data_IF_857832823669
#
_entry.id   IF_857832823669
#
_cell.length_a   1.000
_cell.length_b   1.000
_cell.length_c   1.000
_cell.angle_alpha   90.00
_cell.angle_beta   90.00
_cell.angle_gamma   90.00
#
_symmetry.space_group_name_H-M   'P 1'
#
loop_
_entity.id
_entity.type
_entity.pdbx_description
1 polymer ?
#
# COMPACT_ATOMS: atom_id res chain seq x y z
N UNK A 1 -19.36 -10.34 10.29
CA UNK A 1 -18.95 -10.01 11.16
C UNK A 1 -18.35 -8.80 10.92
N UNK A 2 -17.77 -7.88 12.21
CA UNK A 2 -17.07 -6.97 11.91
C UNK A 2 -15.78 -7.09 12.07
N UNK A 3 -14.28 -6.71 11.68
CA UNK A 3 -13.21 -7.16 11.55
C UNK A 3 -13.06 -7.05 12.61
N UNK A 4 -12.24 -8.09 13.44
CA UNK A 4 -11.00 -7.59 14.62
C UNK A 4 -9.90 -6.85 14.31
N UNK A 5 -9.94 -5.73 15.27
CA UNK A 5 -8.95 -4.69 14.54
C UNK A 5 -7.48 -5.15 15.41
N UNK A 6 -6.22 -5.61 15.32
CA UNK A 6 -5.14 -5.54 15.93
C UNK A 6 -4.72 -4.03 16.97
N UNK A 7 -4.50 -4.41 17.77
CA UNK A 7 -3.61 -3.15 18.49
C UNK A 7 -2.69 -2.34 17.86
N UNK A 8 -1.93 -1.31 18.44
CA UNK A 8 -1.04 -0.80 17.72
C UNK A 8 -0.29 -1.06 15.79
N UNK A 9 -1.65 -1.17 15.26
CA UNK A 9 -1.65 -1.27 13.89
C UNK A 9 -0.84 -2.65 13.97
N UNK A 10 -0.81 -3.49 14.82
CA UNK A 10 -0.54 -4.88 14.43
C UNK A 10 0.97 -5.25 15.03
N UNK A 11 1.46 -3.95 15.66
CA UNK A 11 2.71 -3.89 16.09
C UNK A 11 3.08 -4.78 17.66
N UNK A 12 1.53 -4.92 17.99
CA UNK A 12 2.14 -5.44 19.77
C UNK A 12 2.55 -6.80 19.89
N UNK A 13 3.27 -6.63 20.84
CA UNK A 13 4.08 -8.10 21.18
C UNK A 13 4.55 -8.74 19.98
N UNK A 14 5.40 -8.05 18.59
CA UNK A 14 6.60 -8.36 17.76
C UNK A 14 7.15 -7.98 18.16
N UNK A 15 8.29 -9.17 17.51
CA UNK A 15 9.90 -8.50 17.72
C UNK A 15 10.46 -8.63 16.47
N UNK A 16 9.92 -8.73 15.34
CA UNK A 16 10.24 -8.73 13.96
C UNK A 16 10.69 -6.97 14.16
N UNK A 17 11.86 -6.75 13.08
CA UNK A 17 12.06 -5.13 13.13
C UNK A 17 11.58 -4.67 12.64
N UNK A 18 11.25 -3.23 12.27
CA UNK A 18 10.38 -2.26 11.27
C UNK A 18 11.17 -2.63 9.79
N UNK A 19 10.74 -2.64 8.34
CA UNK A 19 11.53 -2.88 7.18
C UNK A 19 12.29 -1.51 7.05
N UNK A 20 13.42 -1.77 6.73
CA UNK A 20 14.20 -0.59 6.11
C UNK A 20 13.59 0.65 5.88
N UNK A 21 13.80 1.56 5.92
CA UNK A 21 13.44 3.33 5.83
C UNK A 21 14.51 4.12 5.50
N UNK A 22 14.72 4.67 4.36
CA UNK A 22 15.63 5.46 3.48
C UNK A 22 15.18 6.83 3.76
N UNK A 23 14.44 7.44 4.34
CA UNK A 23 14.08 8.86 4.51
C UNK A 23 15.15 9.57 5.16
N UNK A 24 16.07 9.00 5.57
CA UNK A 24 17.53 9.73 5.50
C UNK A 24 18.37 10.23 4.34
N UNK A 25 18.28 8.85 3.63
CA UNK A 25 18.92 9.17 2.64
C UNK A 25 18.21 10.04 0.93
N UNK A 26 16.47 10.05 1.13
CA UNK A 26 16.02 10.13 0.62
C UNK A 26 14.21 10.88 1.17
N UNK A 27 14.74 12.37 1.29
CA UNK A 27 13.54 12.98 2.01
C UNK A 27 12.32 13.47 1.45
N UNK A 28 11.20 13.34 1.90
CA UNK A 28 10.50 13.98 1.21
C UNK A 28 10.47 15.24 0.85
N UNK A 29 10.51 15.98 -0.04
CA UNK A 29 11.09 17.65 -0.57
C UNK A 29 9.48 18.11 -0.63
N UNK A 30 9.72 19.42 -0.93
CA UNK A 30 8.61 20.41 -0.59
C UNK A 30 8.19 20.47 -1.60
N UNK A 31 8.29 20.13 -2.86
CA UNK A 31 7.66 20.47 -3.92
C UNK A 31 6.48 19.42 -4.02
N UNK A 32 5.26 19.94 -5.22
CA UNK A 32 4.14 19.41 -5.59
C UNK A 32 4.62 17.67 -6.07
N UNK A 33 4.16 16.95 -5.58
CA UNK A 33 4.52 15.57 -6.12
C UNK A 33 2.74 14.72 -6.52
N UNK A 34 2.91 14.05 -7.72
CA UNK A 34 2.22 12.84 -7.71
C UNK A 34 1.59 12.11 -6.88
N UNK A 35 0.67 12.27 -6.12
CA UNK A 35 0.35 10.67 -5.07
C UNK A 35 -0.47 9.66 -6.31
N UNK A 36 0.18 8.48 -5.93
CA UNK A 36 -0.59 7.52 -6.87
C UNK A 36 -0.50 6.07 -6.21
N UNK A 37 -1.89 5.26 -6.41
CA UNK A 37 -1.89 4.15 -6.15
C UNK A 37 -1.00 3.19 -7.17
N UNK A 38 -0.22 2.38 -6.28
CA UNK A 38 0.53 1.61 -6.72
C UNK A 38 -0.32 0.09 -6.59
N UNK A 39 -0.25 -0.70 -7.90
CA UNK A 39 -0.61 -2.15 -7.86
C UNK A 39 0.37 -2.94 -8.20
N UNK A 40 0.98 -3.95 -6.99
CA UNK A 40 1.85 -4.54 -7.61
C UNK A 40 1.42 -5.83 -8.76
N UNK A 41 2.29 -6.30 -9.69
CA UNK A 41 2.09 -7.22 -10.39
C UNK A 41 2.34 -8.61 -9.71
N UNK A 42 1.40 -10.05 -9.50
CA UNK A 42 2.27 -11.28 -9.33
C UNK A 42 3.84 -11.48 -9.02
N UNK A 43 3.40 -11.68 -7.78
CA UNK A 43 4.69 -12.34 -7.38
C UNK A 43 4.89 -13.75 -7.34
N UNK A 44 6.60 -14.26 -7.14
CA UNK A 44 6.05 -16.01 -6.74
C UNK A 44 5.36 -16.82 -5.96
N UNK A 45 4.69 -15.69 -5.17
CA UNK A 45 3.46 -16.58 -4.30
C UNK A 45 1.97 -16.11 -4.44
N UNK A 46 2.09 -15.48 -5.63
CA UNK A 46 0.32 -14.44 -6.10
C UNK A 46 0.11 -15.68 -6.68
N UNK A 47 -1.14 -16.18 -5.66
CA UNK A 47 -1.97 -17.30 -6.40
C UNK A 47 -3.59 -16.97 -6.95
N UNK A 48 -3.85 -15.71 -6.44
CA UNK A 48 -5.56 -14.87 -6.60
C UNK A 48 -5.24 -13.28 -6.60
N UNK A 49 -5.93 -12.64 -7.47
CA UNK A 49 -6.50 -11.03 -7.40
C UNK A 49 -6.07 -10.80 -5.92
N UNK A 50 -6.53 -11.35 -5.28
CA UNK A 50 -6.80 -10.83 -3.79
C UNK A 50 -4.93 -10.36 -3.06
N UNK A 51 -4.45 -11.15 -3.48
CA UNK A 51 -2.87 -11.66 -3.19
C UNK A 51 -1.96 -10.53 -3.88
N UNK A 52 -2.46 -9.58 -4.54
CA UNK A 52 -1.25 -8.31 -5.13
C UNK A 52 -1.38 -7.23 -4.23
N UNK A 53 0.02 -6.84 -4.16
CA UNK A 53 0.40 -5.83 -3.37
C UNK A 53 0.05 -4.30 -3.63
N UNK A 54 -0.71 -3.68 -2.77
CA UNK A 54 -1.29 -2.24 -3.22
C UNK A 54 -0.92 -1.47 -1.94
N UNK A 55 -0.12 0.03 -2.78
CA UNK A 55 0.54 0.92 -1.31
C UNK A 55 -0.04 2.24 -2.38
N UNK A 56 -0.60 3.27 -1.40
CA UNK A 56 -0.32 4.73 -1.82
C UNK A 56 1.31 4.89 -1.90
N UNK A 57 1.78 6.09 -2.72
CA UNK A 57 3.47 5.84 -3.03
C UNK A 57 3.58 7.62 -3.55
N UNK A 58 4.83 8.31 -3.43
CA UNK A 58 4.63 9.28 -4.28
C UNK A 58 6.43 9.75 -4.54
N UNK A 59 6.96 10.00 -4.77
CA UNK A 59 8.23 10.65 -5.38
C UNK A 59 9.12 11.46 -4.22
N UNK A 60 9.97 10.81 -3.89
CA UNK A 60 10.90 11.71 -2.74
C UNK A 60 12.33 11.85 -3.59
N UNK A 61 13.08 12.98 -2.91
CA UNK A 61 15.05 13.06 -2.84
C UNK A 61 14.96 11.79 -3.49
N UNK A 62 16.19 12.04 -4.47
CA UNK A 62 17.37 11.27 -4.82
C UNK A 62 16.62 9.82 -5.79
N UNK A 63 15.34 10.37 -6.13
CA UNK A 63 14.38 9.00 -7.05
C UNK A 63 14.38 7.68 -5.91
N UNK A 64 13.96 8.27 -4.99
CA UNK A 64 13.47 7.63 -3.82
C UNK A 64 11.53 7.36 -3.94
N UNK A 65 11.01 6.74 -3.62
CA UNK A 65 9.47 6.50 -3.21
C UNK A 65 9.46 6.78 -1.70
N UNK A 66 8.28 7.64 -1.37
CA UNK A 66 7.40 7.06 0.10
C UNK A 66 6.43 6.35 -0.32
N UNK A 67 6.21 5.07 0.04
CA UNK A 67 5.19 3.96 0.68
C UNK A 67 4.10 4.11 1.79
N UNK A 68 3.03 4.16 1.60
CA UNK A 68 1.88 3.97 2.83
C UNK A 68 1.50 2.61 2.22
N UNK A 69 1.85 1.70 3.00
CA UNK A 69 0.72 0.24 3.13
C UNK A 69 1.16 -0.37 4.28
N UNK A 70 0.19 -1.72 4.31
CA UNK A 70 0.65 -2.33 5.45
C UNK A 70 1.44 -3.93 4.63
N UNK A 71 2.05 -4.44 5.45
CA UNK A 71 3.02 -5.64 5.47
C UNK A 71 2.67 -7.36 5.61
N UNK A 72 2.45 -7.94 5.21
CA UNK A 72 2.42 -9.24 5.87
C UNK A 72 3.77 -9.80 5.97
N UNK A 73 3.37 -10.28 8.25
CA UNK A 73 4.60 -10.52 8.58
C UNK A 73 4.71 -12.42 9.12
N UNK A 74 5.32 -12.41 9.11
CA UNK A 74 5.30 -14.30 9.82
C UNK A 74 5.84 -14.13 11.35
N UNK A 75 4.68 -14.53 12.41
CA UNK A 75 4.65 -14.44 13.52
C UNK A 75 4.96 -15.72 14.46
N UNK A 76 5.92 -16.66 13.71
CA UNK A 76 5.85 -17.69 13.97
C UNK A 76 6.06 -18.61 15.46
N UNK A 77 6.06 -17.51 16.59
CA UNK A 77 6.59 -17.53 18.47
C UNK A 77 5.47 -17.53 18.73
N UNK A 78 3.95 -16.39 18.00
CA UNK A 78 2.97 -15.97 18.35
C UNK A 78 2.06 -17.33 17.95
N UNK A 79 1.55 -18.02 18.78
CA UNK A 79 0.71 -19.37 18.49
C UNK A 79 -0.54 -18.89 18.35
N UNK A 80 -0.92 -17.71 19.19
CA UNK A 80 -2.40 -17.40 18.61
C UNK A 80 -2.63 -16.76 17.27
N UNK A 81 -1.38 -15.73 16.40
CA UNK A 81 -1.23 -15.11 15.65
C UNK A 81 -0.18 -15.42 15.29
N UNK A 82 0.17 -16.47 14.27
CA UNK A 82 1.23 -17.03 13.44
C UNK A 82 1.86 -16.24 12.29
N UNK A 83 0.52 -15.45 11.62
CA UNK A 83 1.18 -14.39 10.82
C UNK A 83 -0.10 -13.51 10.92
N UNK A 84 0.51 -12.08 10.29
CA UNK A 84 -0.18 -11.11 11.13
C UNK A 84 -0.27 -10.27 9.61
N UNK A 85 -0.60 -8.95 9.74
CA UNK A 85 -0.90 -7.81 8.90
C UNK A 85 -0.05 -6.20 9.90
N UNK A 86 0.74 -5.66 9.53
CA UNK A 86 1.38 -4.63 10.09
C UNK A 86 1.59 -3.58 9.56
N UNK A 87 1.02 -2.17 10.42
CA UNK A 87 1.60 -0.98 9.33
C UNK A 87 2.99 -0.35 10.34
N UNK A 88 3.86 -0.29 10.04
CA UNK A 88 4.99 0.22 10.23
C UNK A 88 4.80 1.48 10.42
N UNK A 89 4.17 2.05 9.69
CA UNK A 89 4.50 3.72 9.38
C UNK A 89 4.68 3.51 7.61
N UNK A 90 4.95 5.48 7.13
CA UNK A 90 5.56 5.54 5.96
C UNK A 90 6.82 5.27 5.57
N UNK A 91 7.24 4.63 4.26
CA UNK A 91 8.63 3.89 4.30
C UNK A 91 8.92 4.14 3.02
N UNK A 92 10.34 4.36 3.24
CA UNK A 92 10.83 5.49 1.73
C UNK A 92 12.05 4.87 1.74
N UNK A 93 11.62 3.88 0.21
CA UNK A 93 12.39 2.85 -0.18
C UNK A 93 12.77 3.17 -1.65
N UNK A 94 13.97 2.98 -2.17
CA UNK A 94 14.89 3.04 -3.80
C UNK A 94 13.48 2.53 -4.40
N UNK A 95 13.65 2.76 -5.62
CA UNK A 95 13.14 2.46 -6.89
C UNK A 95 13.84 1.02 -7.33
N UNK A 96 12.81 -0.15 -7.38
CA UNK A 96 13.29 -1.14 -7.87
C UNK A 96 12.45 -2.04 -8.98
N UNK A 97 12.80 -2.70 -9.81
CA UNK A 97 12.06 -3.36 -11.15
C UNK A 97 10.62 -3.61 -10.61
N UNK A 98 10.21 -3.87 -9.33
CA UNK A 98 8.94 -4.10 -9.46
C UNK A 98 8.15 -2.75 -9.32
N UNK A 99 8.48 -1.68 -8.61
CA UNK A 99 8.12 -0.43 -8.65
C UNK A 99 8.06 0.20 -9.92
N UNK A 100 9.01 0.28 -10.56
CA UNK A 100 8.71 0.18 -12.20
C UNK A 100 7.88 -0.58 -12.65
N UNK A 101 7.65 -1.60 -12.38
CA UNK A 101 6.71 -2.67 -13.18
C UNK A 101 5.29 -2.31 -12.51
N UNK A 102 5.22 -1.76 -11.87
CA UNK A 102 3.41 -1.77 -10.62
C UNK A 102 2.55 -0.59 -11.56
N UNK A 103 1.55 -1.13 -12.22
CA UNK A 103 1.09 -0.60 -12.14
C UNK A 103 0.41 1.13 -11.40
N UNK A 104 0.66 2.43 -11.96
CA UNK A 104 0.05 3.24 -11.25
C UNK A 104 -1.23 4.13 -11.61
N UNK A 105 -2.04 4.50 -10.74
CA UNK A 105 -3.19 5.33 -11.06
C UNK A 105 -3.06 6.71 -10.40
N UNK A 106 -3.02 7.49 -10.63
CA UNK A 106 -3.16 8.86 -9.95
C UNK A 106 -4.03 9.01 -9.26
N UNK A 107 -3.60 9.66 -7.98
CA UNK A 107 -4.72 10.29 -7.09
C UNK A 107 -4.66 11.73 -7.39
N UNK A 108 -3.60 12.67 -8.17
CA UNK A 108 -3.98 14.09 -8.27
C UNK A 108 -1.89 14.16 -7.52
N UNK A 109 -1.76 15.48 -8.14
CA UNK A 109 -0.90 15.95 -7.70
C UNK A 109 -1.33 16.81 -6.07
N UNK A 110 -0.17 16.65 -5.56
CA UNK A 110 -0.12 17.48 -4.14
C UNK A 110 0.41 17.84 -3.51
N UNK A 111 0.97 18.53 -1.95
CA UNK A 111 1.47 19.30 -1.61
C UNK A 111 1.93 18.79 -0.12
N UNK A 112 3.25 19.28 0.18
CA UNK A 112 3.62 18.51 0.97
C UNK A 112 3.27 18.73 2.59
N UNK A 113 2.01 19.59 2.77
CA UNK A 113 0.95 19.75 3.73
C UNK A 113 0.15 18.54 3.44
N UNK A 114 -0.57 18.26 1.94
CA UNK A 114 -1.32 17.34 1.92
C UNK A 114 -1.00 15.51 2.53
N UNK A 115 0.50 15.97 1.69
CA UNK A 115 1.25 14.52 2.20
C UNK A 115 1.44 14.22 3.59
N UNK A 116 1.79 15.25 3.84
CA UNK A 116 2.09 14.69 5.53
C UNK A 116 0.40 14.48 6.19
N UNK A 117 -0.57 15.23 5.75
CA UNK A 117 -1.66 14.85 5.82
C UNK A 117 -1.99 13.40 5.94
N UNK A 118 -1.80 12.94 4.40
CA UNK A 118 -2.59 11.21 4.05
C UNK A 118 -1.27 10.97 5.41
N UNK A 119 -0.05 10.64 5.26
CA UNK A 119 0.61 10.02 6.32
C UNK A 119 -0.29 9.78 7.68
N UNK A 120 -0.63 11.32 8.18
CA UNK A 120 -1.42 11.24 9.43
C UNK A 120 -2.80 10.22 9.48
N UNK A 121 -3.62 10.31 8.32
CA UNK A 121 -4.50 9.75 8.36
C UNK A 121 -4.58 8.44 8.52
N UNK A 122 -3.60 7.83 7.59
CA UNK A 122 -3.07 6.36 7.65
C UNK A 122 -2.62 5.84 9.25
N UNK A 123 -2.22 6.28 9.91
CA UNK A 123 -2.33 6.00 11.31
C UNK A 123 -4.03 6.02 11.83
N UNK A 124 -4.96 6.30 11.44
CA UNK A 124 -5.95 6.02 11.90
C UNK A 124 -6.45 5.07 11.37
N UNK A 125 -6.31 4.52 10.49
CA UNK A 125 -6.73 2.98 9.88
C UNK A 125 -6.27 2.02 10.42
N UNK A 126 -6.95 1.14 10.80
CA UNK A 126 -6.98 0.24 11.88
C UNK A 126 -6.48 -1.15 10.76
N UNK A 127 -5.82 -2.03 11.21
CA UNK A 127 -5.38 -3.44 10.57
C UNK A 127 -5.90 -4.14 11.28
N UNK A 128 -6.92 -4.87 10.96
CA UNK A 128 -7.64 -6.02 11.07
C UNK A 128 -6.25 -7.68 11.26
N UNK A 129 -6.93 -8.18 12.34
CA UNK A 129 -6.94 -9.37 12.25
C UNK A 129 -6.91 -10.25 11.22
N UNK A 130 -6.14 -11.13 10.19
CA UNK A 130 -5.75 -12.02 9.10
C UNK A 130 -7.18 -13.18 9.61
N UNK A 131 -8.47 -12.81 9.12
CA UNK A 131 -9.93 -13.86 8.82
C UNK A 131 -9.80 -14.61 7.59
N UNK A 132 -9.00 -14.89 6.61
CA UNK A 132 -8.80 -15.15 5.98
C UNK A 132 -9.79 -14.79 4.31
N UNK A 133 -10.28 -13.02 5.00
CA UNK A 133 -10.90 -12.34 3.79
C UNK A 133 -9.91 -10.84 4.05
N UNK A 134 -9.37 -10.91 5.30
CA UNK A 134 -9.11 -9.34 5.09
C UNK A 134 -7.57 -9.49 4.53
N UNK A 135 -7.47 -7.93 3.62
CA UNK A 135 -5.79 -8.65 3.21
C UNK A 135 -5.08 -6.85 3.31
N UNK A 136 -4.06 -6.63 2.55
CA UNK A 136 -3.78 -5.52 2.24
C UNK A 136 -4.15 -4.28 1.54
N UNK A 137 -5.31 -4.66 0.35
CA UNK A 137 -6.25 -3.86 -0.59
C UNK A 137 -7.18 -3.73 0.19
N UNK A 138 -8.06 -4.21 1.39
CA UNK A 138 -9.08 -3.54 2.17
C UNK A 138 -8.64 -2.85 3.12
N UNK A 139 -7.05 -2.51 3.26
CA UNK A 139 -6.59 -1.82 4.45
C UNK A 139 -6.41 -0.29 3.39
N UNK A 140 -5.92 -0.60 2.26
CA UNK A 140 -5.96 0.91 1.02
C UNK A 140 -7.01 1.48 1.29
N UNK A 141 -8.32 0.36 0.56
CA UNK A 141 -9.81 0.67 0.64
C UNK A 141 -10.19 2.05 1.60
N UNK A 142 -9.68 1.21 2.55
CA UNK A 142 -10.55 1.99 3.79
C UNK A 142 -9.62 2.95 4.49
N UNK A 143 -8.31 3.76 3.93
CA UNK A 143 -7.53 4.42 3.61
C UNK A 143 -7.89 5.92 2.49
N UNK A 144 -8.17 5.37 1.63
CA UNK A 144 -9.05 6.03 0.83
C UNK A 144 -10.04 6.28 0.65
N UNK A 145 -10.99 5.62 1.58
CA UNK A 145 -11.85 5.87 1.99
C UNK A 145 -12.07 6.97 3.40
N UNK A 146 -11.24 7.16 3.81
CA UNK A 146 -10.72 7.96 5.29
C UNK A 146 -10.26 9.63 4.08
N UNK A 147 -9.11 9.12 3.30
CA UNK A 147 -9.39 10.35 2.33
C UNK A 147 -9.87 10.92 1.72
N UNK A 148 -11.03 10.55 1.15
CA UNK A 148 -12.52 11.17 0.78
C UNK A 148 -13.18 11.69 1.80
N UNK A 149 -13.41 11.23 3.13
CA UNK A 149 -14.32 11.41 4.06
C UNK A 149 -13.54 13.25 4.79
N UNK A 150 -12.28 12.85 4.66
CA UNK A 150 -11.27 14.08 5.30
C UNK A 150 -11.16 14.71 3.97
N UNK A 151 -11.65 15.18 2.93
CA UNK A 151 -11.45 15.66 1.66
C UNK A 151 -10.53 16.05 0.71
N UNK A 152 -9.41 14.43 1.57
CA UNK A 152 -8.09 14.85 0.73
C UNK A 152 -8.15 14.59 -0.64
N UNK A 153 -9.02 13.38 -1.27
CA UNK A 153 -9.62 13.58 -2.72
C UNK A 153 -10.96 13.65 -2.83
N UNK A 154 -11.21 13.88 -3.67
CA UNK A 154 -12.63 13.69 -4.31
C UNK A 154 -12.76 12.94 -4.92
N UNK A 155 -14.61 12.53 -5.25
CA UNK A 155 -14.96 11.00 -5.48
C UNK A 155 -14.49 10.80 -6.90
N UNK A 156 -14.19 11.46 -7.91
CA UNK A 156 -13.62 11.22 -9.13
C UNK A 156 -12.39 11.18 -8.52
N UNK A 157 -11.69 11.28 -8.32
CA UNK A 157 -10.33 10.58 -7.61
C UNK A 157 -10.00 9.03 -7.01
N UNK A 158 -10.91 8.98 -6.11
CA UNK A 158 -11.33 7.81 -5.56
C UNK A 158 -12.35 6.60 -6.56
N UNK A 159 -13.22 7.16 -7.36
CA UNK A 159 -14.11 5.99 -8.75
C UNK A 159 -12.65 5.70 -9.47
N UNK A 160 -11.78 6.48 -10.06
CA UNK A 160 -10.74 6.30 -10.68
C UNK A 160 -9.87 4.76 -10.42
N UNK A 161 -9.65 5.46 -8.98
CA UNK A 161 -8.93 4.88 -8.22
C UNK A 161 -8.76 3.11 -7.92
N UNK A 162 -10.20 3.57 -7.79
CA UNK A 162 -10.93 1.63 -7.43
C UNK A 162 -11.22 0.76 -8.67
N UNK A 163 -11.56 1.71 -9.75
CA UNK A 163 -12.30 1.05 -11.02
C UNK A 163 -10.48 0.56 -11.46
N UNK A 164 -9.49 1.33 -11.58
CA UNK A 164 -8.21 0.95 -12.34
C UNK A 164 -7.50 -0.26 -11.53
N UNK A 165 -7.52 -0.25 -10.07
CA UNK A 165 -6.74 -1.17 -9.45
C UNK A 165 -7.83 -2.80 -9.45
N UNK A 166 -9.26 -2.68 -10.02
CA UNK A 166 -10.06 -3.57 -9.89
C UNK A 166 -9.60 -4.60 -10.89
N UNK A 167 -9.49 -3.76 -12.20
CA UNK A 167 -9.07 -4.39 -13.82
C UNK A 167 -7.34 -5.38 -13.73
N UNK A 168 -6.67 -4.63 -12.44
CA UNK A 168 -5.01 -5.53 -12.89
C UNK A 168 -4.63 -7.10 -13.42
N UNK A 169 -5.85 -7.98 -12.88
CA UNK A 169 -5.54 -9.20 -12.17
C UNK A 169 -5.46 -9.62 -13.79
N UNK A 170 -6.89 -8.77 -14.88
CA UNK A 170 -7.22 -9.38 -16.10
C UNK A 170 -6.76 -9.32 -16.94
N UNK A 171 -5.68 -7.86 -16.60
CA UNK A 171 -4.55 -7.07 -17.63
C UNK A 171 -3.12 -7.71 -17.31
N UNK A 172 -3.24 -8.51 -16.57
CA UNK A 172 -1.71 -9.22 -16.70
C UNK A 172 -1.81 -10.30 -17.44
N UNK A 173 -2.65 -11.71 -16.85
CA UNK A 173 -2.95 -12.87 -17.48
C UNK A 173 -2.74 -12.89 -19.31
N UNK A 174 -4.17 -11.31 -19.50
CA UNK A 174 -3.82 -10.93 -20.98
C UNK A 174 -2.33 -10.82 -21.57
N UNK A 175 -1.53 -9.92 -21.03
CA UNK A 175 -0.20 -9.62 -20.99
C UNK A 175 0.69 -10.85 -21.19
N UNK A 176 0.54 -11.68 -20.43
CA UNK A 176 1.75 -12.88 -20.38
C UNK A 176 0.68 -13.97 -21.30
N UNK A 177 0.17 -14.03 -21.93
CA UNK A 177 -0.62 -14.87 -22.89
C UNK A 177 -0.44 -14.48 -24.17
N UNK A 178 0.04 -13.01 -24.30
CA UNK A 178 0.86 -12.41 -25.37
C UNK A 178 1.88 -12.23 -25.86
N UNK A 179 3.06 -12.35 -24.54
CA UNK A 179 4.07 -12.67 -24.58
C UNK A 179 5.32 -14.00 -24.68
N UNK A 180 4.08 -14.86 -24.20
CA UNK A 180 4.58 -16.27 -24.42
C UNK A 180 3.88 -16.46 -25.97
N UNK A 181 3.45 -16.11 -27.06
CA UNK A 181 3.19 -16.54 -28.35
C UNK A 181 4.18 -15.63 -29.73
N UNK A 182 5.47 -15.13 -28.64
CA UNK A 182 6.47 -14.33 -29.68
C UNK A 182 7.62 -15.50 -29.77
#
# INVERSE_FOLDING_TARGET
MAPEYLPEQGRRGITILPPLNNDHLARDIEVDQEVVLFVYGPGGGTTSPRDLHWSLAWQVSNGGWKHIHVTAENTPYDRHLPWRYVYWGPQTKTAGLATYQARKTSLGVMNSATRKRIEAIAWEVGVAKPDGQWNCQHWILALLGKLYENRVINQAQWSKAIADASHLWDDWFARRARAGRA
#
